data_IF_485537528291
#
_entry.id   IF_485537528291
#
_cell.length_a   1.000
_cell.length_b   1.000
_cell.length_c   1.000
_cell.angle_alpha   90.00
_cell.angle_beta   90.00
_cell.angle_gamma   90.00
#
_symmetry.space_group_name_H-M   'P 1'
#
loop_
_entity.id
_entity.type
_entity.pdbx_description
1 polymer ?
#
# COMPACT_ATOMS: atom_id res chain seq x y z
N UNK A 1 7.74 -18.50 -10.11
CA UNK A 1 6.24 -18.26 -9.87
C UNK A 1 5.89 -16.95 -10.31
N UNK A 2 5.65 -15.60 -9.82
CA UNK A 2 5.19 -14.82 -10.12
C UNK A 2 6.36 -14.35 -11.84
N UNK A 3 7.30 -14.20 -11.99
CA UNK A 3 8.15 -14.19 -13.31
C UNK A 3 7.05 -14.60 -14.29
N UNK A 4 6.70 -15.97 -14.47
CA UNK A 4 6.23 -16.75 -15.22
C UNK A 4 4.69 -16.20 -15.36
N UNK A 5 4.07 -15.99 -14.54
CA UNK A 5 2.95 -15.21 -13.93
C UNK A 5 3.29 -13.61 -15.31
N UNK A 6 3.44 -13.06 -14.48
CA UNK A 6 3.85 -11.49 -15.40
C UNK A 6 4.66 -11.81 -16.61
N UNK A 7 5.09 -12.73 -17.24
CA UNK A 7 5.51 -12.69 -18.60
C UNK A 7 5.00 -13.75 -19.38
N UNK A 8 4.36 -14.54 -19.42
CA UNK A 8 3.16 -15.56 -19.82
C UNK A 8 1.58 -15.13 -19.56
N UNK A 9 1.23 -14.88 -18.26
CA UNK A 9 -0.30 -14.70 -18.54
C UNK A 9 -0.71 -13.33 -18.44
N UNK A 10 0.85 -11.91 -18.28
CA UNK A 10 0.34 -10.99 -18.89
C UNK A 10 -0.97 -10.53 -17.55
N UNK A 11 -0.76 -10.66 -16.58
CA UNK A 11 -2.45 -10.33 -15.94
C UNK A 11 -2.39 -8.47 -15.74
N UNK A 12 -3.52 -8.11 -16.07
CA UNK A 12 -3.67 -6.93 -16.24
C UNK A 12 -3.88 -6.32 -14.51
N UNK A 13 -4.70 -6.99 -14.01
CA UNK A 13 -4.65 -6.67 -12.57
C UNK A 13 -4.24 -7.75 -11.38
N UNK A 14 -3.88 -7.08 -10.37
CA UNK A 14 -2.73 -7.96 -9.38
C UNK A 14 -3.29 -7.67 -8.29
N UNK A 15 -4.49 -8.27 -7.63
CA UNK A 15 -5.00 -8.44 -6.14
C UNK A 15 -4.13 -9.39 -5.10
N UNK A 16 -3.45 -8.61 -3.83
CA UNK A 16 -2.68 -8.72 -3.22
C UNK A 16 -3.06 -7.79 -1.54
N UNK A 17 -3.04 -8.53 -0.59
CA UNK A 17 -3.23 -7.90 0.74
C UNK A 17 -1.79 -7.09 1.80
N UNK A 18 -1.87 -5.98 1.62
CA UNK A 18 -0.98 -4.93 1.93
C UNK A 18 -0.01 -5.56 2.77
N UNK A 19 0.07 -6.14 3.76
CA UNK A 19 1.36 -7.05 4.19
C UNK A 19 2.12 -7.98 3.38
N UNK A 20 1.54 -8.83 2.24
CA UNK A 20 1.94 -9.41 1.35
C UNK A 20 2.76 -8.48 0.09
N UNK A 21 2.15 -7.58 -0.14
CA UNK A 21 2.46 -6.10 -0.94
C UNK A 21 4.20 -5.93 0.04
N UNK A 22 4.34 -5.24 0.91
CA UNK A 22 4.85 -4.92 1.59
C UNK A 22 6.36 -6.07 1.77
N UNK A 23 5.88 -7.36 1.79
CA UNK A 23 6.94 -8.63 2.13
C UNK A 23 7.56 -8.55 0.57
N UNK A 24 6.53 -8.42 -0.66
CA UNK A 24 6.96 -9.20 -2.17
C UNK A 24 7.68 -7.96 -2.95
N UNK A 25 7.99 -6.73 -2.62
CA UNK A 25 7.90 -5.51 -2.87
C UNK A 25 9.13 -5.03 -2.55
N UNK A 26 10.11 -5.97 -1.67
CA UNK A 26 11.04 -5.41 -0.63
C UNK A 26 12.19 -5.22 -2.00
N UNK A 27 13.28 -5.21 -1.55
CA UNK A 27 14.62 -5.10 -2.21
C UNK A 27 14.72 -6.56 -2.75
N UNK A 28 14.71 -7.43 -2.26
CA UNK A 28 15.14 -8.94 -3.04
C UNK A 28 13.57 -9.91 -3.31
N UNK A 29 12.32 -8.80 -2.83
CA UNK A 29 10.84 -9.50 -2.87
C UNK A 29 10.39 -10.16 -4.33
N UNK A 30 9.45 -11.18 -4.17
CA UNK A 30 9.21 -11.53 -5.72
C UNK A 30 8.42 -10.55 -6.57
N UNK A 31 8.37 -9.43 -6.49
CA UNK A 31 8.11 -8.61 -7.32
C UNK A 31 9.14 -7.90 -8.13
N UNK A 32 10.78 -8.03 -7.33
CA UNK A 32 11.89 -7.05 -8.12
C UNK A 32 11.94 -7.25 -9.22
N UNK A 33 12.20 -5.96 -10.15
CA UNK A 33 12.23 -5.63 -11.30
C UNK A 33 10.43 -5.61 -11.84
N UNK A 34 9.60 -5.81 -11.60
CA UNK A 34 8.34 -5.98 -12.01
C UNK A 34 7.41 -4.61 -11.52
N UNK A 35 8.11 -4.02 -10.79
CA UNK A 35 7.26 -2.57 -9.46
C UNK A 35 6.94 -1.39 -11.19
N UNK A 36 7.95 -0.99 -11.79
CA UNK A 36 7.77 -0.64 -12.95
C UNK A 36 6.99 -0.45 -14.06
N UNK A 37 6.27 -1.85 -13.93
CA UNK A 37 4.91 -2.03 -14.94
C UNK A 37 4.21 -1.90 -14.17
N UNK A 38 3.39 -1.55 -13.20
CA UNK A 38 2.45 -1.43 -12.53
C UNK A 38 2.51 0.21 -12.52
N UNK A 39 1.33 0.86 -13.38
CA UNK A 39 0.89 2.32 -13.22
C UNK A 39 -0.20 2.83 -12.49
N UNK A 40 -0.93 2.09 -11.92
CA UNK A 40 -1.44 2.40 -11.37
C UNK A 40 -1.52 0.95 -9.36
N UNK A 41 -1.59 1.89 -8.57
CA UNK A 41 -2.02 0.84 -7.45
C UNK A 41 -3.49 1.26 -6.48
N UNK A 42 -4.46 0.97 -6.32
CA UNK A 42 -5.58 0.91 -5.44
C UNK A 42 -5.46 0.18 -4.26
N UNK A 43 -5.64 0.96 -3.06
CA UNK A 43 -5.66 0.60 -1.86
C UNK A 43 -7.15 0.76 -1.68
N UNK A 44 -7.87 -0.41 -1.06
CA UNK A 44 -9.14 -0.17 -0.26
C UNK A 44 -8.86 -0.87 1.21
N UNK A 45 -8.84 0.44 2.33
CA UNK A 45 -8.28 0.59 3.27
C UNK A 45 -9.72 0.67 3.89
N UNK A 46 -10.58 -0.24 4.40
CA UNK A 46 -11.55 -0.06 5.45
C UNK A 46 -10.84 0.57 6.62
N UNK A 47 -11.04 1.54 6.98
CA UNK A 47 -11.09 2.37 8.23
C UNK A 47 -9.75 2.42 8.47
N UNK A 48 -9.11 3.27 8.09
CA UNK A 48 -8.15 3.70 8.43
C UNK A 48 -6.77 3.07 9.34
N UNK A 49 -6.82 2.72 8.40
CA UNK A 49 -5.11 2.05 8.98
C UNK A 49 -4.56 1.02 8.08
N UNK A 50 -3.75 1.09 6.85
CA UNK A 50 -2.89 1.14 5.89
C UNK A 50 -2.21 2.75 6.88
N UNK A 51 -1.34 2.69 8.45
CA UNK A 51 -0.27 3.32 8.59
C UNK A 51 0.28 4.33 7.16
N UNK A 52 0.17 5.60 8.03
CA UNK A 52 1.01 6.60 7.16
C UNK A 52 2.28 5.90 6.66
N UNK A 53 3.38 4.90 7.22
CA UNK A 53 4.31 4.17 7.11
C UNK A 53 4.39 3.19 5.72
N UNK A 54 3.08 2.69 5.80
CA UNK A 54 2.94 1.64 4.27
C UNK A 54 2.60 2.65 3.28
N UNK A 55 1.70 3.79 3.17
CA UNK A 55 1.87 4.93 2.32
C UNK A 55 3.34 5.18 1.55
N UNK A 56 3.87 5.86 2.55
CA UNK A 56 5.33 6.07 2.04
C UNK A 56 6.10 5.68 1.88
N UNK A 57 6.03 3.98 2.09
CA UNK A 57 6.74 2.69 1.88
C UNK A 57 6.23 2.50 0.36
N UNK A 58 5.23 2.84 -0.16
CA UNK A 58 4.65 2.44 -1.17
C UNK A 58 4.90 2.85 -2.39
N UNK A 59 4.96 4.52 -1.73
CA UNK A 59 5.28 5.75 -2.98
C UNK A 59 6.45 5.62 -2.96
N UNK A 60 7.72 5.20 -2.15
CA UNK A 60 8.89 4.96 -2.36
C UNK A 60 9.68 4.00 -3.35
N UNK A 61 8.75 2.87 -3.01
CA UNK A 61 8.71 1.42 -3.80
C UNK A 61 8.52 1.58 -5.09
N UNK A 62 7.05 2.11 -5.42
CA UNK A 62 6.48 2.15 -6.60
C UNK A 62 6.34 3.68 -7.43
N UNK A 63 7.27 4.57 -6.91
CA UNK A 63 7.21 6.19 -7.35
C UNK A 63 6.93 6.86 -8.65
N UNK A 64 6.90 5.77 -9.53
CA UNK A 64 6.16 5.85 -10.87
C UNK A 64 4.29 5.29 -11.18
N UNK A 65 4.14 4.76 -10.43
CA UNK A 65 2.32 4.44 -10.33
C UNK A 65 1.75 5.87 -9.53
N UNK A 66 0.13 5.63 -10.45
CA UNK A 66 -0.77 6.50 -9.54
C UNK A 66 -1.16 6.25 -8.31
N UNK A 67 -0.98 6.42 -7.54
CA UNK A 67 -1.80 5.83 -5.74
C UNK A 67 -3.12 6.56 -5.34
N UNK A 68 -4.02 5.52 -5.52
CA UNK A 68 -5.03 5.63 -5.01
C UNK A 68 -5.46 5.11 -3.60
N UNK A 69 -6.21 5.66 -2.85
CA UNK A 69 -6.43 5.39 -1.69
C UNK A 69 -8.03 5.30 -1.40
N UNK A 70 -8.92 4.55 -0.90
CA UNK A 70 -9.86 4.49 -0.51
C UNK A 70 -10.47 4.06 0.38
N UNK A 71 -10.94 4.67 1.30
CA UNK A 71 -11.39 4.98 2.81
C UNK A 71 -12.42 5.79 3.23
N UNK A 72 -13.15 5.44 4.33
CA UNK A 72 -14.12 6.14 4.73
C UNK A 72 -13.52 6.84 6.24
N UNK A 73 -13.75 8.32 6.25
CA UNK A 73 -13.09 8.87 7.07
C UNK A 73 -13.72 8.56 8.51
N UNK A 74 -14.96 8.17 8.71
CA UNK A 74 -16.11 8.30 9.60
C UNK A 74 -16.50 6.60 10.21
N UNK A 75 -15.88 5.67 9.07
CA UNK A 75 -15.12 4.39 9.95
C UNK A 75 -14.40 4.61 11.39
N UNK A 76 -14.97 3.50 12.40
CA UNK A 76 -14.41 3.34 13.68
C UNK A 76 -13.00 2.88 13.52
N UNK A 77 -12.07 3.74 14.41
CA UNK A 77 -10.59 3.13 14.25
C UNK A 77 -10.32 1.32 14.22
N UNK A 78 -9.65 0.73 12.83
CA UNK A 78 -9.31 -0.64 13.34
C UNK A 78 -9.11 -1.12 15.24
N UNK A 79 -9.78 -1.93 15.36
CA UNK A 79 -9.28 -2.76 16.78
C UNK A 79 -7.78 -3.05 16.80
N UNK A 80 -6.76 -1.91 17.35
CA UNK A 80 -5.63 -2.64 17.15
C UNK A 80 -5.50 -3.10 18.94
N UNK A 81 -4.75 -4.30 19.26
CA UNK A 81 -4.57 -4.69 20.30
C UNK A 81 -3.54 -3.51 20.96
N UNK A 82 -2.97 -2.88 20.57
CA UNK A 82 -1.99 -1.79 20.99
C UNK A 82 -2.67 -0.25 21.20
N UNK A 83 -2.29 -0.04 22.90
CA UNK A 83 -3.44 1.48 22.73
C UNK A 83 -2.94 2.87 22.23
N UNK A 84 -4.01 3.55 21.62
CA UNK A 84 -3.82 4.62 20.66
C UNK A 84 -2.96 5.75 21.43
N UNK A 85 -1.76 5.79 22.03
CA UNK A 85 -0.71 6.50 22.54
C UNK A 85 0.57 6.36 21.93
N UNK A 86 0.28 5.51 20.95
CA UNK A 86 1.45 5.77 19.80
C UNK A 86 1.12 7.10 18.87
N UNK A 87 2.29 7.97 18.85
CA UNK A 87 2.31 9.48 18.24
C UNK A 87 1.61 9.61 17.26
N UNK A 88 0.92 9.60 16.39
CA UNK A 88 0.07 9.66 15.16
C UNK A 88 1.15 10.83 14.11
N UNK A 89 1.64 11.60 15.08
CA UNK A 89 2.29 13.17 14.51
C UNK A 89 3.36 12.55 14.18
N UNK A 90 4.32 11.59 14.28
CA UNK A 90 5.82 10.79 14.68
C UNK A 90 5.64 10.06 13.20
N UNK A 91 4.22 9.55 13.16
CA UNK A 91 4.28 8.58 11.93
C UNK A 91 3.88 8.72 10.64
N UNK A 92 3.28 10.35 10.52
CA UNK A 92 2.94 11.12 9.54
C UNK A 92 1.98 10.58 9.04
N UNK A 93 0.80 10.10 10.08
CA UNK A 93 -0.66 9.52 9.99
C UNK A 93 -1.64 10.72 10.83
N UNK A 94 -1.66 12.24 10.36
CA UNK A 94 -2.55 12.55 10.52
C UNK A 94 -3.08 12.91 8.49
N UNK A 95 -4.42 12.86 8.64
CA UNK A 95 -4.74 12.56 7.33
C UNK A 95 -4.72 14.34 6.71
N UNK A 96 -4.04 13.91 5.97
CA UNK A 96 -4.07 15.21 4.31
C UNK A 96 -4.90 14.69 3.55
N UNK A 97 -6.49 14.45 3.39
CA UNK A 97 -6.71 14.57 2.40
C UNK A 97 -7.16 15.61 1.75
N UNK A 98 -6.37 16.26 1.03
CA UNK A 98 -6.72 16.94 -0.29
C UNK A 98 -5.02 17.17 -1.17
N UNK A 99 -5.62 16.32 -2.45
CA UNK A 99 -4.66 16.60 -3.51
C UNK A 99 -5.57 17.26 -4.39
N UNK A 100 -4.67 18.73 -4.63
CA UNK A 100 -5.28 19.57 -5.51
C UNK A 100 -4.54 18.76 -7.31
#
# INVERSE_FOLDING_TARGET
MVDIMLRRMDPKIVCITTLSLLNTTDKDGLFKGYLSKFDLITCNAGALEVPGPVFMTMTARVPKARHVYIGDIHQLKLYARCSGLANHSRLGTQSLMSVL
#
